data_IF_798957517941
#
_entry.id   IF_798957517941
#
_cell.length_a   1.000
_cell.length_b   1.000
_cell.length_c   1.000
_cell.angle_alpha   90.00
_cell.angle_beta   90.00
_cell.angle_gamma   90.00
#
_symmetry.space_group_name_H-M   'P 1'
#
loop_
_entity.id
_entity.type
_entity.pdbx_description
1 polymer ?
#
# COMPACT_ATOMS: atom_id res chain seq x y z
N UNK A 1 36.51 -10.66 1.50
CA UNK A 1 37.10 -10.63 3.05
C UNK A 1 35.74 -10.35 3.64
N UNK A 2 35.28 -11.49 4.72
CA UNK A 2 33.85 -11.76 4.81
C UNK A 2 33.89 -10.27 6.24
N UNK A 3 31.95 -9.72 6.22
CA UNK A 3 31.86 -9.00 7.43
C UNK A 3 30.65 -8.42 6.76
N UNK A 4 29.23 -8.71 7.24
CA UNK A 4 28.90 -9.17 8.76
C UNK A 4 27.69 -9.97 8.57
N UNK A 5 27.54 -11.13 9.22
CA UNK A 5 26.27 -12.17 9.81
C UNK A 5 25.03 -11.30 9.72
N UNK A 6 24.02 -12.09 9.44
CA UNK A 6 22.58 -11.31 10.18
C UNK A 6 23.47 -10.96 11.78
N UNK A 7 23.17 -9.92 11.63
CA UNK A 7 23.51 -9.29 13.42
C UNK A 7 22.33 -9.55 14.57
N UNK A 8 21.10 -9.76 13.79
CA UNK A 8 20.10 -10.12 14.54
C UNK A 8 19.63 -11.48 14.11
N UNK A 9 19.20 -12.66 15.00
CA UNK A 9 18.51 -13.57 14.65
C UNK A 9 17.18 -13.57 14.74
N UNK A 10 16.46 -14.46 13.89
CA UNK A 10 15.01 -14.07 13.65
C UNK A 10 14.30 -14.27 15.13
N UNK A 11 14.71 -14.57 16.35
CA UNK A 11 13.90 -14.32 17.66
C UNK A 11 14.52 -12.84 17.83
N UNK A 12 15.40 -12.43 17.34
CA UNK A 12 16.09 -11.09 18.09
C UNK A 12 14.48 -9.81 17.37
N UNK A 13 14.43 -10.06 16.10
CA UNK A 13 14.08 -9.18 15.08
C UNK A 13 12.09 -9.43 15.95
N UNK A 14 11.85 -10.42 15.99
CA UNK A 14 10.94 -10.67 16.46
C UNK A 14 10.59 -10.28 17.76
N UNK A 15 11.51 -9.90 18.75
CA UNK A 15 11.35 -9.28 19.90
C UNK A 15 11.57 -7.94 19.79
N UNK A 16 12.33 -7.38 19.02
CA UNK A 16 12.50 -6.07 18.30
C UNK A 16 11.23 -5.26 18.33
N UNK A 17 10.40 -5.96 17.03
CA UNK A 17 8.88 -5.96 16.44
C UNK A 17 8.19 -5.89 17.31
N UNK A 18 7.78 -6.76 18.19
CA UNK A 18 6.98 -6.93 19.65
C UNK A 18 7.16 -5.42 20.23
N UNK A 19 7.96 -4.89 20.62
CA UNK A 19 8.02 -3.46 21.25
C UNK A 19 7.19 -2.76 20.71
N UNK A 20 6.92 -2.67 19.23
CA UNK A 20 5.98 -1.85 18.71
C UNK A 20 4.57 -2.12 18.66
N UNK A 21 3.74 -1.12 19.34
CA UNK A 21 2.25 -1.50 19.65
C UNK A 21 1.60 -1.74 18.51
N UNK A 22 0.44 -3.01 18.43
CA UNK A 22 -0.34 -3.00 17.15
C UNK A 22 -1.15 -1.73 16.84
N UNK A 23 -1.54 -1.09 17.56
CA UNK A 23 -2.61 -0.25 17.26
C UNK A 23 -1.93 1.28 16.53
N UNK A 24 -0.29 0.99 16.91
CA UNK A 24 0.21 1.54 15.96
C UNK A 24 0.64 1.37 14.31
N UNK A 25 0.74 0.08 13.84
CA UNK A 25 1.14 -0.31 12.79
C UNK A 25 0.00 -0.50 12.14
N UNK A 26 -1.39 -0.33 12.83
CA UNK A 26 -2.77 -0.14 12.06
C UNK A 26 -2.98 1.13 11.73
N UNK A 27 -2.23 2.43 11.96
CA UNK A 27 -2.02 3.37 11.73
C UNK A 27 -1.19 4.24 10.34
N UNK A 28 -0.51 2.56 9.69
CA UNK A 28 0.61 2.72 8.58
C UNK A 28 -0.21 2.14 7.14
N UNK A 29 -0.06 3.37 6.56
CA UNK A 29 -0.63 2.71 5.19
C UNK A 29 -0.31 1.89 4.60
N UNK A 30 0.94 1.75 4.62
CA UNK A 30 1.97 1.25 3.43
C UNK A 30 2.78 0.67 3.79
N UNK A 31 3.31 -0.92 3.69
CA UNK A 31 4.65 -1.10 4.25
C UNK A 31 5.09 -1.89 3.54
N UNK A 32 6.25 -1.78 3.20
CA UNK A 32 7.02 -2.20 2.28
C UNK A 32 8.53 -3.11 2.46
N UNK A 33 9.07 -4.37 2.27
CA UNK A 33 10.22 -4.59 2.66
C UNK A 33 11.39 -4.60 1.17
N UNK A 34 12.56 -3.13 1.79
CA UNK A 34 12.97 -2.63 0.75
C UNK A 34 14.29 -4.09 0.69
N UNK A 35 14.53 -4.72 -0.33
CA UNK A 35 15.87 -5.66 0.17
C UNK A 35 16.84 -5.08 -0.04
N UNK A 36 18.24 -5.61 0.03
CA UNK A 36 19.46 -4.74 -0.04
C UNK A 36 20.10 -4.84 -1.50
N UNK A 37 20.32 -3.61 -1.59
CA UNK A 37 20.59 -2.93 -3.22
C UNK A 37 21.60 -3.64 -3.59
N UNK A 38 22.02 -4.69 -4.17
CA UNK A 38 23.04 -5.45 -5.11
C UNK A 38 23.66 -4.98 -5.47
N UNK A 39 25.08 -4.72 -5.45
CA UNK A 39 26.61 -4.08 -5.82
C UNK A 39 26.12 -3.82 -7.67
N UNK A 40 25.94 -4.54 -8.23
CA UNK A 40 25.06 -4.82 -9.79
C UNK A 40 24.24 -4.09 -9.83
N UNK A 41 23.20 -3.55 -9.35
CA UNK A 41 22.10 -2.62 -9.56
C UNK A 41 22.60 -1.52 -8.92
N UNK A 42 23.54 -1.29 -8.52
CA UNK A 42 24.27 0.29 -8.02
C UNK A 42 24.55 0.97 -9.12
N UNK A 43 25.73 -0.31 -9.78
CA UNK A 43 26.53 -0.18 -10.91
C UNK A 43 25.90 -0.26 -12.22
N UNK A 44 24.99 -0.73 -12.27
CA UNK A 44 23.96 -0.44 -13.57
C UNK A 44 23.28 0.43 -14.12
N UNK A 45 23.95 1.13 -15.45
CA UNK A 45 22.82 2.30 -15.83
C UNK A 45 21.69 1.96 -16.52
N UNK A 46 21.10 0.75 -16.44
CA UNK A 46 19.67 0.25 -16.37
C UNK A 46 18.61 2.02 -16.26
N UNK A 47 18.19 2.38 -17.32
CA UNK A 47 17.62 3.69 -16.83
C UNK A 47 16.51 3.52 -16.60
N UNK A 48 16.20 3.79 -15.32
CA UNK A 48 14.63 3.53 -14.57
C UNK A 48 13.68 4.67 -15.13
N UNK A 49 12.07 4.78 -15.55
CA UNK A 49 11.77 5.83 -15.09
C UNK A 49 12.20 6.96 -14.86
N UNK A 50 12.11 8.08 -15.72
CA UNK A 50 12.74 9.49 -15.19
C UNK A 50 11.92 10.31 -14.31
N UNK A 51 12.31 10.74 -13.26
CA UNK A 51 11.53 11.52 -12.47
C UNK A 51 9.99 12.60 -12.78
N UNK A 52 10.26 12.64 -14.61
CA UNK A 52 9.40 13.52 -15.14
C UNK A 52 8.34 12.48 -15.58
N UNK A 53 8.46 11.37 -15.53
CA UNK A 53 7.57 10.20 -16.17
C UNK A 53 6.64 9.97 -15.39
N UNK A 54 7.31 9.73 -13.83
CA UNK A 54 6.67 9.62 -12.68
C UNK A 54 5.93 10.69 -12.03
N UNK A 55 6.54 11.84 -12.03
CA UNK A 55 6.05 13.32 -11.51
C UNK A 55 4.75 13.48 -13.08
N UNK A 56 4.39 13.22 -13.72
CA UNK A 56 3.16 13.49 -14.99
C UNK A 56 2.39 11.90 -14.25
N UNK A 57 2.57 10.71 -14.18
CA UNK A 57 1.64 9.81 -13.29
C UNK A 57 0.60 10.40 -12.01
N UNK A 58 1.67 10.78 -11.38
CA UNK A 58 1.60 10.98 -9.73
C UNK A 58 0.64 12.50 -10.23
N UNK A 59 0.61 12.97 -10.68
CA UNK A 59 -0.19 14.89 -11.19
C UNK A 59 -1.21 14.27 -11.54
N UNK A 60 -1.77 13.28 -12.63
CA UNK A 60 -2.70 12.78 -13.16
C UNK A 60 -3.62 12.35 -12.37
N UNK A 61 -3.25 11.85 -11.26
CA UNK A 61 -3.67 10.96 -10.55
C UNK A 61 -4.28 11.94 -9.20
N UNK A 62 -3.45 13.15 -9.10
CA UNK A 62 -3.96 13.83 -8.14
C UNK A 62 -4.81 14.33 -8.20
N UNK A 63 -5.24 14.71 -9.86
CA UNK A 63 -5.73 15.62 -10.82
C UNK A 63 -7.64 14.88 -10.41
N UNK A 64 -7.04 13.67 -10.50
CA UNK A 64 -8.33 12.84 -10.46
C UNK A 64 -8.95 12.61 -9.22
N UNK A 65 -7.98 12.48 -8.63
CA UNK A 65 -8.60 12.87 -6.79
C UNK A 65 -9.27 14.05 -6.76
N UNK A 66 -8.82 15.44 -7.13
CA UNK A 66 -9.49 16.80 -6.70
C UNK A 66 -11.07 16.72 -7.62
N UNK A 67 -10.61 16.00 -8.59
CA UNK A 67 -11.97 16.36 -9.35
C UNK A 67 -12.90 15.41 -8.68
N UNK A 68 -12.88 14.42 -8.67
CA UNK A 68 -13.71 12.88 -7.19
C UNK A 68 -14.33 13.76 -6.26
N UNK A 69 -13.49 14.84 -5.55
CA UNK A 69 -13.37 15.44 -4.38
C UNK A 69 -14.23 16.74 -4.12
N UNK A 70 -14.21 17.09 -5.51
CA UNK A 70 -14.82 18.57 -5.79
C UNK A 70 -16.33 19.07 -4.96
N UNK A 71 -16.40 20.04 -4.30
CA UNK A 71 -16.89 20.58 -2.69
C UNK A 71 -17.03 19.98 -1.84
N UNK A 72 -15.90 19.18 -1.82
CA UNK A 72 -15.51 19.03 -0.30
C UNK A 72 -14.10 19.28 0.01
N UNK A 73 -13.72 19.54 1.62
CA UNK A 73 -12.54 19.44 2.19
C UNK A 73 -11.62 17.69 2.38
N UNK A 74 -11.06 17.62 0.87
CA UNK A 74 -10.77 16.32 0.77
C UNK A 74 -9.91 16.23 -0.54
N UNK A 75 -8.81 16.16 -0.32
CA UNK A 75 -7.46 16.81 -1.34
C UNK A 75 -6.69 15.65 -1.94
N UNK A 76 -7.22 14.17 -1.27
CA UNK A 76 -6.78 12.60 -2.01
C UNK A 76 -7.18 11.63 -1.27
N UNK A 77 -7.07 10.78 -1.70
CA UNK A 77 -7.95 9.38 -1.60
C UNK A 77 -7.79 8.89 -0.03
N UNK A 78 -5.96 9.38 0.79
CA UNK A 78 -6.16 9.08 2.51
C UNK A 78 -7.25 9.62 3.35
N UNK A 79 -7.50 11.02 2.96
CA UNK A 79 -8.37 11.87 3.40
C UNK A 79 -9.50 10.92 3.66
N UNK A 80 -9.95 10.25 2.97
CA UNK A 80 -11.37 9.45 2.99
C UNK A 80 -12.04 8.99 4.19
N UNK A 81 -13.21 9.60 4.65
CA UNK A 81 -13.59 8.93 5.40
C UNK A 81 -14.77 8.01 5.14
N UNK A 82 -15.27 7.01 6.44
CA UNK A 82 -15.99 5.82 6.09
C UNK A 82 -17.34 6.03 4.80
N UNK A 83 -17.79 7.29 4.78
CA UNK A 83 -18.72 7.25 3.98
C UNK A 83 -18.31 7.87 2.55
N UNK A 84 -17.20 8.70 2.95
CA UNK A 84 -16.05 8.22 1.04
C UNK A 84 -15.75 7.27 0.60
N UNK A 85 -15.34 6.30 1.26
CA UNK A 85 -14.96 5.03 1.58
C UNK A 85 -16.34 4.36 0.55
N UNK A 86 -17.42 4.14 1.22
CA UNK A 86 -18.23 3.69 0.43
C UNK A 86 -18.86 4.12 -1.05
N UNK A 87 -18.79 5.81 -0.75
CA UNK A 87 -19.11 5.96 -2.39
C UNK A 87 -18.39 6.20 -3.71
N UNK A 88 -16.68 5.74 -3.22
CA UNK A 88 -15.75 5.83 -4.00
C UNK A 88 -15.05 4.74 -4.07
N UNK A 89 -15.22 4.32 -3.73
CA UNK A 89 -14.29 2.40 -3.74
C UNK A 89 -15.34 1.10 -3.63
N UNK A 90 -16.24 1.75 -4.81
CA UNK A 90 -16.83 0.50 -4.89
C UNK A 90 -16.08 -0.64 -5.64
N UNK A 91 -16.23 -1.92 -5.26
CA UNK A 91 -15.73 -3.10 -5.47
C UNK A 91 -16.24 -3.87 -6.65
N UNK A 92 -16.28 -5.20 -7.32
CA UNK A 92 -16.80 -5.71 -7.84
C UNK A 92 -16.87 -7.20 -6.93
N UNK A 93 -17.44 -8.18 -7.19
CA UNK A 93 -17.53 -9.46 -6.65
C UNK A 93 -15.93 -10.45 -6.00
N UNK A 94 -15.47 -10.13 -7.19
CA UNK A 94 -13.88 -10.85 -7.08
C UNK A 94 -13.01 -10.04 -5.86
N UNK A 95 -13.31 -8.39 -6.47
CA UNK A 95 -12.37 -7.79 -5.02
C UNK A 95 -13.01 -8.30 -3.70
N UNK A 96 -14.22 -8.31 -3.93
CA UNK A 96 -14.77 -8.37 -2.79
C UNK A 96 -14.11 -9.51 -1.91
N UNK A 97 -14.29 -10.70 -2.55
CA UNK A 97 -13.55 -11.77 -2.49
C UNK A 97 -12.09 -12.23 -1.82
N UNK A 98 -11.43 -11.26 -2.25
CA UNK A 98 -10.05 -11.25 -2.17
C UNK A 98 -9.92 -10.30 -0.79
N UNK A 99 -11.02 -9.04 -0.64
CA UNK A 99 -10.70 -8.77 0.85
C UNK A 99 -11.47 -9.70 2.17
N UNK A 100 -12.72 -10.25 1.61
CA UNK A 100 -12.81 -11.20 2.60
C UNK A 100 -11.38 -12.44 2.79
N UNK A 101 -10.92 -12.70 2.42
CA UNK A 101 -10.13 -14.08 2.26
C UNK A 101 -8.73 -12.96 3.21
N UNK A 102 -8.45 -11.60 3.09
CA UNK A 102 -7.79 -10.72 3.87
C UNK A 102 -8.55 -10.36 5.13
N UNK A 103 -9.50 -10.35 4.93
CA UNK A 103 -10.28 -10.02 6.60
C UNK A 103 -9.84 -11.11 6.95
N UNK A 104 -10.76 -12.66 6.90
CA UNK A 104 -10.63 -13.98 7.63
C UNK A 104 -9.20 -14.92 7.81
N UNK A 105 -8.23 -14.40 6.87
CA UNK A 105 -7.26 -15.59 6.44
C UNK A 105 -5.90 -14.96 7.15
N UNK A 106 -6.06 -13.22 7.11
CA UNK A 106 -5.22 -12.04 7.11
C UNK A 106 -4.99 -11.35 8.58
N UNK A 107 -6.62 -11.64 9.40
CA UNK A 107 -6.96 -10.89 10.26
C UNK A 107 -7.19 -9.48 10.20
N UNK A 108 -7.07 -9.18 9.06
CA UNK A 108 -7.26 -7.81 8.83
C UNK A 108 -8.46 -7.24 9.67
N UNK A 109 -7.94 -6.00 10.42
CA UNK A 109 -9.06 -5.17 11.60
C UNK A 109 -10.10 -4.37 10.23
N UNK A 110 -11.21 -3.75 10.40
CA UNK A 110 -12.17 -2.83 9.64
C UNK A 110 -11.33 -1.91 9.16
N UNK A 111 -10.82 -1.14 10.03
CA UNK A 111 -9.33 -0.53 9.45
C UNK A 111 -8.78 -0.41 8.71
N UNK A 112 -7.96 -1.90 9.08
CA UNK A 112 -6.67 -2.18 7.36
C UNK A 112 -7.59 -2.57 6.26
N UNK A 113 -8.51 -3.31 6.53
CA UNK A 113 -9.75 -3.22 5.54
C UNK A 113 -10.10 -1.53 4.53
N UNK A 114 -10.66 -0.66 5.41
CA UNK A 114 -10.77 0.59 4.63
C UNK A 114 -9.44 1.18 3.88
N UNK A 115 -8.42 1.01 4.62
CA UNK A 115 -6.92 1.81 4.23
C UNK A 115 -6.77 0.44 2.54
N UNK A 116 -6.90 -0.55 2.84
CA UNK A 116 -6.70 -1.48 1.69
C UNK A 116 -7.48 -0.67 0.26
N UNK A 117 -9.05 -0.20 0.88
CA UNK A 117 -9.51 0.02 -0.50
C UNK A 117 -8.95 1.77 -0.76
N UNK A 118 -8.57 2.64 0.29
CA UNK A 118 -8.30 3.58 -0.05
C UNK A 118 -6.44 3.73 -1.39
N UNK A 119 -6.07 2.67 -0.89
CA UNK A 119 -4.58 2.76 -1.33
C UNK A 119 -5.18 1.89 -2.62
N UNK A 120 -5.95 0.61 -2.31
CA UNK A 120 -6.32 0.08 -4.25
C UNK A 120 -7.19 1.27 -4.80
N UNK A 121 -7.64 2.48 -4.22
CA UNK A 121 -8.16 3.43 -5.16
C UNK A 121 -7.07 4.49 -5.72
N UNK A 122 -6.12 4.56 -4.98
CA UNK A 122 -4.79 5.28 -5.22
C UNK A 122 -4.17 4.61 -6.53
N UNK A 123 -3.92 3.30 -6.10
CA UNK A 123 -3.50 2.49 -7.34
C UNK A 123 -4.14 2.38 -8.78
N UNK A 124 -5.43 2.33 -9.05
CA UNK A 124 -6.22 2.57 -10.04
C UNK A 124 -6.32 3.96 -10.37
N UNK A 125 -6.34 4.85 -9.85
CA UNK A 125 -5.55 6.39 -10.14
C UNK A 125 -4.84 7.01 -10.93
N UNK A 126 -3.43 5.96 -10.24
CA UNK A 126 -1.86 5.73 -11.04
C UNK A 126 -2.34 5.13 -12.30
N UNK A 127 -3.11 4.21 -12.39
CA UNK A 127 -3.44 3.40 -13.48
C UNK A 127 -3.97 3.74 -14.77
N UNK A 128 -5.00 4.92 -14.39
CA UNK A 128 -5.55 5.45 -15.16
C UNK A 128 -7.14 4.81 -15.08
N UNK A 129 -7.60 4.11 -14.43
CA UNK A 129 -8.89 3.02 -14.34
C UNK A 129 -9.60 4.37 -13.80
N UNK A 130 -11.13 3.78 -13.61
CA UNK A 130 -12.35 4.77 -13.06
C UNK A 130 -12.70 3.58 -11.85
N UNK A 131 -12.60 1.84 -11.85
CA UNK A 131 -12.96 1.19 -10.80
C UNK A 131 -11.82 0.71 -10.75
N UNK A 132 -12.02 0.00 -9.23
CA UNK A 132 -11.23 -0.95 -8.49
C UNK A 132 -10.97 -1.79 -8.65
N UNK A 133 -10.36 -2.45 -9.56
CA UNK A 133 -9.91 -3.56 -10.19
C UNK A 133 -9.47 -4.67 -9.22
N UNK A 134 -9.80 -6.47 -8.86
CA UNK A 134 -8.96 -7.24 -8.45
C UNK A 134 -7.44 -7.13 -8.24
N UNK A 135 -6.83 -7.00 -9.39
CA UNK A 135 -5.47 -6.36 -9.65
C UNK A 135 -5.11 -5.08 -8.31
N UNK A 136 -5.53 -4.08 -8.17
CA UNK A 136 -5.26 -2.84 -7.31
C UNK A 136 -5.32 -3.69 -5.76
N UNK A 137 -6.27 -3.84 -5.72
CA UNK A 137 -6.40 -4.74 -3.90
C UNK A 137 -5.63 -5.94 -3.71
N UNK A 138 -5.21 -6.91 -4.63
CA UNK A 138 -4.25 -7.56 -4.31
C UNK A 138 -2.91 -7.05 -4.18
N UNK A 139 -2.42 -6.15 -5.10
CA UNK A 139 -1.25 -5.07 -4.57
C UNK A 139 -0.96 -4.46 -3.83
N UNK A 140 -2.49 -3.80 -3.02
CA UNK A 140 -3.38 -2.96 -1.93
C UNK A 140 -2.98 -3.73 -0.40
N UNK A 141 -3.43 -4.99 -0.94
CA UNK A 141 -3.38 -6.34 0.31
C UNK A 141 -1.74 -6.17 0.66
N UNK A 142 -0.85 -6.69 -0.60
CA UNK A 142 0.95 -7.13 -0.07
C UNK A 142 1.16 -5.86 0.22
N UNK A 143 0.85 -5.14 0.44
CA UNK A 143 1.65 -3.81 1.17
C UNK A 143 0.90 -3.35 2.61
N UNK A 144 0.50 -4.39 2.81
CA UNK A 144 0.14 -4.48 4.20
C UNK A 144 0.55 -6.23 5.19
N UNK A 145 1.00 -6.60 4.16
CA UNK A 145 1.48 -8.49 4.73
C UNK A 145 2.95 -8.17 5.75
N UNK A 146 3.40 -6.92 5.77
CA UNK A 146 5.15 -7.12 6.76
C UNK A 146 4.56 -7.41 8.20
N UNK A 147 3.54 -6.82 8.85
CA UNK A 147 3.21 -7.27 10.43
C UNK A 147 2.72 -8.30 10.67
N UNK A 148 3.50 -9.30 10.07
CA UNK A 148 3.03 -10.93 10.08
C UNK A 148 4.20 -11.73 9.38
N UNK A 149 5.27 -11.05 9.27
CA UNK A 149 6.64 -11.83 8.80
C UNK A 149 7.13 -11.81 9.76
N UNK A 150 7.17 -10.89 11.35
CA UNK A 150 8.34 -10.47 12.07
C UNK A 150 7.10 -10.56 13.40
#
# INVERSE_FOLDING_TARGET
MAGREDDCTDAQRQKYYAKISGPLLDRIDIQVDVPEVKFKDIVSRAEGESSDCIRARVTRARERQLERFQGRRIYSNAQMGTREIKKFCPVCADSQKLLETAVTKLGFSARAYDRVLKVARTIADLAGELDIRPAHVAEAIQYRMMDRYY
#
